data_IF_162072365018
#
_entry.id   IF_162072365018
#
_cell.length_a   1.000
_cell.length_b   1.000
_cell.length_c   1.000
_cell.angle_alpha   90.00
_cell.angle_beta   90.00
_cell.angle_gamma   90.00
#
_symmetry.space_group_name_H-M   'P 1'
#
loop_
_entity.id
_entity.type
_entity.pdbx_description
1 polymer ?
#
# COMPACT_ATOMS: atom_id res chain seq x y z
N UNK A 1 -23.14 32.66 4.37
CA UNK A 1 -21.50 32.00 4.89
C UNK A 1 -21.17 30.77 4.13
N UNK A 2 -19.58 31.39 3.65
CA UNK A 2 -19.35 29.91 3.25
C UNK A 2 -18.63 29.19 3.90
N UNK A 3 -19.55 27.71 3.77
CA UNK A 3 -19.08 26.28 4.10
C UNK A 3 -18.15 25.68 4.16
N UNK A 4 -17.35 26.07 5.31
CA UNK A 4 -15.80 25.99 5.99
C UNK A 4 -15.62 24.22 5.68
N UNK A 5 -15.47 23.88 4.12
CA UNK A 5 -15.50 22.14 4.06
C UNK A 5 -14.48 21.45 5.41
N UNK A 6 -15.28 20.72 6.57
CA UNK A 6 -14.51 19.78 7.24
C UNK A 6 -13.45 19.04 6.81
N UNK A 7 -13.22 18.41 5.81
CA UNK A 7 -12.25 17.43 5.47
C UNK A 7 -12.02 18.27 3.92
N UNK A 8 -10.79 17.83 3.92
CA UNK A 8 -9.73 18.52 2.16
C UNK A 8 -9.51 17.15 2.15
N UNK A 9 -10.11 16.26 0.80
CA UNK A 9 -9.88 15.21 -0.15
C UNK A 9 -8.78 15.22 -0.95
N UNK A 10 -7.85 14.14 -0.58
CA UNK A 10 -6.65 13.72 -0.97
C UNK A 10 -6.75 12.89 -2.16
N UNK A 11 -5.22 12.46 -3.15
CA UNK A 11 -5.28 11.31 -4.12
C UNK A 11 -5.36 9.84 -2.94
N UNK A 12 -4.50 9.99 -1.98
CA UNK A 12 -4.80 9.44 -0.41
C UNK A 12 -6.13 8.47 -0.39
N UNK A 13 -7.11 9.33 0.11
CA UNK A 13 -8.59 9.66 -0.04
C UNK A 13 -9.07 8.55 -1.33
N UNK A 14 -8.59 8.97 -2.59
CA UNK A 14 -9.29 8.50 -3.59
C UNK A 14 -9.09 7.08 -3.58
N UNK A 15 -7.33 6.59 -3.30
CA UNK A 15 -6.86 5.40 -3.90
C UNK A 15 -7.64 4.43 -2.36
N UNK A 16 -7.01 5.53 -1.24
CA UNK A 16 -8.52 4.63 -0.42
C UNK A 16 -9.87 4.19 -0.41
N UNK A 17 -10.33 5.23 -0.94
CA UNK A 17 -12.13 4.33 -0.78
C UNK A 17 -11.95 3.57 -2.46
N UNK A 18 -11.74 4.04 -3.44
CA UNK A 18 -11.82 3.39 -4.82
C UNK A 18 -11.46 1.68 -4.23
N UNK A 19 -10.65 1.03 -3.67
CA UNK A 19 -10.67 -0.06 -2.81
C UNK A 19 -11.76 -0.66 -2.12
N UNK A 20 -12.44 0.21 -1.49
CA UNK A 20 -13.47 -0.18 -0.18
C UNK A 20 -14.60 -0.41 -0.68
N UNK A 21 -15.35 -0.57 -1.62
CA UNK A 21 -16.66 -0.93 -1.81
C UNK A 21 -16.72 -2.47 -2.08
N UNK A 22 -15.37 -3.45 -2.11
CA UNK A 22 -15.20 -4.64 -2.04
C UNK A 22 -14.96 -5.18 -1.24
N UNK A 23 -14.73 -4.41 -0.18
CA UNK A 23 -14.22 -5.47 1.06
C UNK A 23 -14.88 -6.25 1.37
N UNK A 24 -16.13 -6.04 1.74
CA UNK A 24 -17.13 -7.46 1.44
C UNK A 24 -16.66 -8.34 0.95
N UNK A 25 -16.60 -8.68 -0.69
CA UNK A 25 -16.21 -9.98 -1.12
C UNK A 25 -14.96 -10.15 -1.94
N UNK A 26 -13.89 -9.50 -1.84
CA UNK A 26 -12.57 -10.04 -2.47
C UNK A 26 -11.54 -9.83 -1.67
N UNK A 27 -10.42 -10.56 -1.62
CA UNK A 27 -9.36 -11.30 -0.79
C UNK A 27 -8.07 -10.08 -1.85
N UNK A 28 -8.49 -9.72 -2.67
CA UNK A 28 -7.10 -8.70 -3.20
C UNK A 28 -6.95 -7.13 -2.29
N UNK A 29 -5.81 -7.07 -2.27
CA UNK A 29 -5.13 -5.69 -1.66
C UNK A 29 -5.56 -4.81 -2.31
N UNK A 30 -5.96 -4.11 -1.61
CA UNK A 30 -6.04 -2.43 -1.81
C UNK A 30 -4.97 -1.23 -2.87
N UNK A 31 -5.32 -1.12 -3.28
CA UNK A 31 -4.15 -0.07 -4.28
C UNK A 31 -3.62 0.61 -3.33
N UNK A 32 -3.99 1.67 -2.38
CA UNK A 32 -3.15 2.30 -1.09
C UNK A 32 -2.28 1.42 -0.34
N UNK A 33 -2.54 0.10 -0.05
CA UNK A 33 -2.28 -0.61 0.92
C UNK A 33 -1.30 -1.72 0.26
N UNK A 34 -0.82 -1.48 -1.47
CA UNK A 34 0.15 -2.43 -2.33
C UNK A 34 0.87 -1.45 -2.33
N UNK A 35 0.39 -0.16 -2.43
CA UNK A 35 1.65 1.16 -2.62
C UNK A 35 2.34 1.30 -1.39
N UNK A 36 1.62 1.13 -0.23
CA UNK A 36 2.56 1.54 0.90
C UNK A 36 3.30 -0.04 1.10
N UNK A 37 2.78 -1.01 1.14
CA UNK A 37 3.60 -2.30 1.70
C UNK A 37 4.51 -2.49 0.56
N UNK A 38 4.36 -1.80 -0.56
CA UNK A 38 5.83 -1.82 -1.63
C UNK A 38 6.64 -0.71 -1.06
N UNK A 39 6.08 0.00 -0.95
CA UNK A 39 7.58 1.53 -0.44
C UNK A 39 7.85 1.45 0.74
N UNK A 40 7.16 0.71 1.44
CA UNK A 40 7.44 0.93 3.09
C UNK A 40 8.01 -0.73 3.49
N UNK A 41 7.86 -1.50 3.04
CA UNK A 41 8.07 -3.27 3.27
C UNK A 41 9.18 -3.79 2.12
N UNK A 42 8.87 -4.01 0.66
CA UNK A 42 9.16 -4.63 0.05
C UNK A 42 10.12 -4.26 -0.62
N UNK A 43 9.87 -3.13 -0.83
CA UNK A 43 12.19 -2.31 -1.08
C UNK A 43 12.68 -2.04 -0.48
N UNK A 44 12.71 -1.98 1.28
CA UNK A 44 13.21 -1.58 2.22
C UNK A 44 13.77 -3.07 2.74
N UNK A 45 13.00 -4.18 2.48
CA UNK A 45 13.59 -5.57 3.15
C UNK A 45 14.60 -6.12 1.62
N UNK A 46 14.56 -6.07 0.64
CA UNK A 46 14.59 -6.15 -0.50
C UNK A 46 16.66 -5.36 -0.77
N UNK A 47 16.31 -3.99 -0.24
CA UNK A 47 17.81 -3.31 0.03
C UNK A 47 18.40 -4.15 1.47
N UNK A 48 18.04 -4.63 2.67
CA UNK A 48 18.09 -5.38 3.89
C UNK A 48 19.23 -6.37 3.62
N UNK A 49 18.38 -7.09 2.44
CA UNK A 49 18.66 -8.90 1.82
C UNK A 49 19.90 -8.35 1.66
N UNK A 50 19.94 -7.36 0.51
CA UNK A 50 21.08 -7.58 -0.52
C UNK A 50 22.49 -6.63 0.28
N UNK A 51 22.07 -5.75 0.99
CA UNK A 51 23.33 -5.07 1.80
C UNK A 51 23.98 -6.36 3.25
N UNK A 52 23.29 -6.65 3.58
CA UNK A 52 23.85 -7.18 4.77
C UNK A 52 23.86 -8.73 4.42
N UNK A 53 23.54 -9.52 3.34
CA UNK A 53 23.85 -10.70 2.69
C UNK A 53 25.39 -10.53 2.48
N UNK A 54 26.38 -9.58 2.12
CA UNK A 54 27.17 -10.58 2.28
C UNK A 54 28.46 -10.15 3.86
N UNK A 55 27.63 -9.30 4.53
CA UNK A 55 28.29 -8.92 6.17
C UNK A 55 28.00 -10.06 6.71
N UNK A 56 26.34 -10.87 7.41
CA UNK A 56 26.12 -11.51 8.05
C UNK A 56 25.13 -12.80 7.75
N UNK A 57 25.38 -13.66 8.29
CA UNK A 57 24.95 -14.94 7.50
C UNK A 57 23.21 -14.80 7.40
N UNK A 58 22.45 -15.05 6.12
CA UNK A 58 21.74 -14.69 5.09
C UNK A 58 20.16 -14.92 6.20
N UNK A 59 20.03 -15.74 7.25
CA UNK A 59 18.98 -15.89 8.45
C UNK A 59 18.95 -14.83 8.91
N UNK A 60 19.77 -13.70 9.12
CA UNK A 60 19.57 -12.45 10.01
C UNK A 60 19.15 -11.64 9.06
N UNK A 61 19.62 -11.17 8.04
CA UNK A 61 18.85 -10.04 6.93
C UNK A 61 17.07 -10.39 6.63
N UNK A 62 17.25 -11.91 6.60
CA UNK A 62 15.84 -12.26 6.43
C UNK A 62 14.94 -12.59 7.53
N UNK A 63 15.43 -12.47 8.82
CA UNK A 63 14.73 -12.43 10.06
C UNK A 63 14.10 -10.76 9.99
N UNK A 64 15.25 -10.03 9.84
CA UNK A 64 14.83 -8.52 10.00
C UNK A 64 14.05 -7.89 8.94
N UNK A 65 13.96 -8.22 7.66
CA UNK A 65 12.97 -8.25 6.74
C UNK A 65 11.80 -8.79 7.16
N UNK A 66 11.38 -9.87 7.42
CA UNK A 66 10.30 -10.32 7.87
C UNK A 66 9.73 -8.86 8.86
N UNK A 67 10.38 -8.98 10.04
CA UNK A 67 10.33 -7.93 11.40
C UNK A 67 9.25 -6.88 10.85
N UNK A 68 10.51 -6.52 9.87
CA UNK A 68 9.84 -4.87 9.09
C UNK A 68 8.70 -4.99 8.22
N UNK A 69 8.22 -5.99 7.14
CA UNK A 69 7.56 -6.21 6.89
C UNK A 69 5.90 -6.66 7.99
N UNK A 70 6.03 -7.38 8.97
CA UNK A 70 5.19 -6.76 10.39
C UNK A 70 5.13 -5.49 10.49
N UNK A 71 5.99 -5.19 11.03
CA UNK A 71 6.02 -3.43 11.30
C UNK A 71 5.45 -2.76 10.50
N UNK A 72 5.52 -2.68 9.36
CA UNK A 72 4.88 -1.85 8.38
C UNK A 72 3.29 -2.17 8.47
N UNK A 73 3.09 -2.78 8.10
CA UNK A 73 1.49 -3.96 8.13
C UNK A 73 0.46 -3.26 9.80
N UNK A 74 1.27 -3.12 10.78
CA UNK A 74 1.06 -3.02 11.64
C UNK A 74 1.25 -1.22 12.02
N UNK A 75 2.04 -0.44 11.33
CA UNK A 75 1.75 0.83 11.75
C UNK A 75 0.78 1.50 10.78
N UNK A 76 0.90 0.71 9.11
CA UNK A 76 -0.25 0.92 8.33
C UNK A 76 -1.99 0.59 9.00
N UNK A 77 -1.56 -0.13 9.57
CA UNK A 77 -3.10 -0.53 10.22
C UNK A 77 -3.76 0.82 11.76
N UNK A 78 -2.69 0.95 12.40
CA UNK A 78 -3.08 2.51 13.35
C UNK A 78 -3.41 3.49 12.43
N UNK A 79 -2.62 3.82 11.09
CA UNK A 79 -2.64 4.83 10.63
C UNK A 79 -3.97 4.55 9.69
N UNK A 80 -4.41 3.72 9.44
CA UNK A 80 -5.79 3.35 8.93
C UNK A 80 -6.82 4.00 10.20
N UNK A 81 -6.76 3.39 10.88
CA UNK A 81 -8.18 3.54 12.16
C UNK A 81 -7.70 4.86 12.56
N UNK A 82 -6.44 5.39 12.52
CA UNK A 82 -6.51 7.01 12.94
C UNK A 82 -7.25 7.76 11.70
N UNK A 83 -6.71 7.42 10.34
CA UNK A 83 -6.77 8.61 9.45
C UNK A 83 -8.23 8.22 8.40
N UNK A 84 -8.42 7.02 8.78
CA UNK A 84 -9.75 6.96 7.65
C UNK A 84 -11.40 6.42 8.82
N UNK A 85 -11.68 7.56 9.50
CA UNK A 85 -12.92 7.48 9.91
C UNK A 85 -14.49 7.49 9.32
N UNK A 86 -15.50 6.79 9.30
CA UNK A 86 -16.00 6.34 9.00
C UNK A 86 -16.87 7.60 8.55
N UNK A 87 -16.91 8.99 9.31
CA UNK A 87 -17.15 10.28 9.24
C UNK A 87 -16.70 10.80 7.86
N UNK A 88 -15.41 10.48 7.51
CA UNK A 88 -14.54 11.68 6.54
C UNK A 88 -15.09 10.44 5.50
N UNK A 89 -15.29 9.48 5.40
CA UNK A 89 -15.82 8.83 4.54
C UNK A 89 -17.31 8.99 4.06
N UNK A 90 -18.60 9.07 5.04
CA UNK A 90 -19.55 9.38 4.75
C UNK A 90 -19.39 11.17 3.76
N UNK A 91 -18.52 11.62 4.33
CA UNK A 91 -18.04 13.11 3.72
C UNK A 91 -17.59 12.88 2.65
N UNK A 92 -17.11 11.85 2.21
CA UNK A 92 -16.32 11.95 0.79
C UNK A 92 -17.33 11.37 -0.40
N UNK A 93 -18.61 10.60 -0.14
CA UNK A 93 -19.00 9.97 -1.08
C UNK A 93 -19.97 10.86 -1.18
N UNK A 94 -20.48 11.95 0.10
CA UNK A 94 -21.58 12.88 -0.17
C UNK A 94 -21.27 13.46 -1.51
N UNK A 95 -19.68 14.09 -1.43
CA UNK A 95 -19.14 14.77 -2.31
C UNK A 95 -19.05 13.78 -3.77
N UNK A 96 -18.55 12.69 -4.06
CA UNK A 96 -18.21 11.92 -5.16
C UNK A 96 -19.55 10.72 -5.11
N UNK A 97 -20.86 10.93 -5.09
CA UNK A 97 -22.04 9.75 -4.88
C UNK A 97 -21.60 8.45 -6.29
N UNK A 98 -21.09 9.28 -7.36
CA UNK A 98 -20.67 8.50 -8.59
C UNK A 98 -19.30 7.25 -8.45
N UNK A 99 -18.99 7.80 -7.21
CA UNK A 99 -17.63 6.66 -7.03
C UNK A 99 -17.90 5.72 -6.46
N UNK A 100 -18.98 5.39 -5.36
CA UNK A 100 -19.70 4.61 -4.39
C UNK A 100 -19.75 3.10 -5.27
N UNK A 101 -20.28 2.91 -6.35
CA UNK A 101 -20.27 1.61 -6.98
C UNK A 101 -20.34 1.68 -8.28
N UNK A 102 -19.18 1.92 -8.35
CA UNK A 102 -17.60 2.40 -9.55
C UNK A 102 -16.97 1.14 -9.03
N UNK A 103 -16.81 0.09 -10.37
CA UNK A 103 -15.59 -1.11 -10.54
C UNK A 103 -14.35 -0.86 -10.53
N UNK A 104 -14.03 -0.43 -9.57
CA UNK A 104 -12.36 -0.75 -9.61
C UNK A 104 -11.56 -1.80 -9.79
N UNK A 105 -12.30 -2.79 -10.59
CA UNK A 105 -11.47 -4.40 -10.51
C UNK A 105 -10.32 -4.09 -10.94
N UNK A 106 -10.08 -3.77 -12.03
CA UNK A 106 -8.96 -3.28 -12.86
C UNK A 106 -7.70 -2.31 -12.12
N UNK A 107 -8.36 -1.78 -11.72
CA UNK A 107 -7.32 -0.82 -10.74
C UNK A 107 -6.60 -1.99 -9.45
N UNK A 108 -7.33 -2.52 -9.22
CA UNK A 108 -7.26 -3.12 -7.70
C UNK A 108 -6.48 -4.39 -8.05
N UNK A 109 -6.43 -5.28 -9.76
CA UNK A 109 -5.67 -6.41 -10.22
C UNK A 109 -4.47 -5.52 -10.81
N UNK A 110 -4.42 -4.42 -11.93
CA UNK A 110 -3.51 -4.08 -12.25
C UNK A 110 -2.69 -3.32 -11.66
N UNK A 111 -2.56 -2.48 -10.53
CA UNK A 111 -1.87 -1.67 -9.81
C UNK A 111 -0.85 -2.35 -8.98
N UNK A 112 -1.49 -3.57 -8.12
CA UNK A 112 -0.56 -4.47 -7.21
C UNK A 112 0.41 -5.19 -8.22
N UNK A 113 -0.34 -5.97 -9.49
CA UNK A 113 0.82 -6.64 -10.66
C UNK A 113 1.82 -5.89 -11.17
N UNK A 114 1.35 -4.39 -11.98
CA UNK A 114 2.31 -3.56 -11.71
C UNK A 114 3.53 -3.35 -11.07
N UNK A 115 2.99 -3.22 -9.71
CA UNK A 115 4.12 -2.91 -8.42
C UNK A 115 5.22 -4.12 -8.42
N UNK A 116 4.45 -5.64 -8.36
CA UNK A 116 4.98 -6.75 -8.48
C UNK A 116 6.26 -6.95 -9.45
N UNK A 117 5.71 -6.75 -10.94
CA UNK A 117 6.53 -6.63 -12.33
C UNK A 117 7.96 -5.14 -11.94
N UNK A 118 7.60 -4.60 -11.61
CA UNK A 118 8.84 -3.23 -11.14
C UNK A 118 9.49 -3.52 -10.26
N UNK A 119 8.79 -4.46 -9.13
CA UNK A 119 9.59 -5.29 -7.91
C UNK A 119 10.25 -6.23 -8.69
N UNK A 120 10.15 -6.89 -9.38
CA UNK A 120 10.95 -8.25 -10.10
C UNK A 120 12.01 -7.23 -11.08
N UNK A 121 11.79 -6.46 -11.79
CA UNK A 121 12.72 -5.60 -12.58
C UNK A 121 13.84 -5.10 -11.38
N UNK A 122 13.35 -4.75 -10.38
CA UNK A 122 14.48 -3.99 -9.47
C UNK A 122 15.48 -5.06 -8.50
N UNK A 123 14.57 -6.32 -8.48
CA UNK A 123 15.38 -7.02 -7.81
C UNK A 123 16.36 -8.19 -8.28
N UNK A 124 15.82 -7.85 -9.80
CA UNK A 124 16.86 -8.62 -10.99
C UNK A 124 18.01 -7.86 -11.40
N UNK A 125 18.17 -6.59 -11.10
CA UNK A 125 19.57 -5.58 -11.47
C UNK A 125 20.18 -5.35 -10.36
N UNK A 126 19.21 -5.83 -9.05
CA UNK A 126 20.18 -5.05 -7.52
C UNK A 126 21.11 -6.61 -7.11
N UNK A 127 20.10 -7.82 -7.91
CA UNK A 127 20.63 -9.34 -7.26
C UNK A 127 21.93 -10.42 -8.62
N UNK A 128 21.79 -9.46 -9.89
CA UNK A 128 22.05 -9.96 -11.07
C UNK A 128 23.38 -8.95 -12.17
N UNK A 129 22.76 -7.69 -11.59
CA UNK A 129 23.34 -6.95 -12.73
C UNK A 129 24.26 -5.83 -11.86
N UNK A 130 24.22 -5.63 -10.69
CA UNK A 130 25.03 -4.91 -9.69
C UNK A 130 26.07 -6.34 -8.99
N UNK A 131 26.74 -7.23 -9.32
CA UNK A 131 27.40 -8.49 -9.40
C UNK A 131 29.19 -7.74 -8.80
#
# INVERSE_FOLDING_TARGET
MAFKRKYKFSIIDHLYYAGRIRRIHNRWSMPLDAIFLWVFAVVPSLLIIRFLYWVIPLWLPSALSVGLVWAAVEVYSKIEKKYFTKARERAYYRLYPERKDKNYFWLQLLLPLGLFLINLGIAYWLFFVYQ
#
